data_IF_905745156176
#
_entry.id   IF_905745156176
#
_cell.length_a   1.000
_cell.length_b   1.000
_cell.length_c   1.000
_cell.angle_alpha   90.00
_cell.angle_beta   90.00
_cell.angle_gamma   90.00
#
_symmetry.space_group_name_H-M   'P 1'
#
loop_
_entity.id
_entity.type
_entity.pdbx_description
1 polymer ?
#
# COMPACT_ATOMS: atom_id res chain seq x y z
N UNK A 1 70.00 -27.88 22.45
CA UNK A 1 68.78 -27.85 22.64
C UNK A 1 68.45 -26.47 23.38
N UNK A 2 67.70 -25.52 22.18
CA UNK A 2 67.25 -24.61 22.34
C UNK A 2 65.80 -24.40 22.45
N UNK A 3 65.11 -23.96 23.56
CA UNK A 3 64.03 -23.86 23.91
C UNK A 3 63.44 -22.19 23.51
N UNK A 4 62.36 -22.03 22.55
CA UNK A 4 61.67 -21.05 22.52
C UNK A 4 60.35 -20.69 22.78
N UNK A 5 60.64 -19.98 23.91
CA UNK A 5 59.46 -19.80 24.74
C UNK A 5 59.03 -18.25 23.47
N UNK A 6 58.08 -18.39 23.36
CA UNK A 6 57.11 -17.52 22.19
C UNK A 6 55.79 -16.83 23.26
N UNK A 7 56.49 -15.76 23.59
CA UNK A 7 55.94 -14.92 24.33
C UNK A 7 54.08 -14.21 23.01
N UNK A 8 53.20 -14.63 23.76
CA UNK A 8 52.12 -14.53 22.46
C UNK A 8 51.76 -12.43 23.53
N UNK A 9 52.15 -11.49 22.82
CA UNK A 9 51.28 -10.50 23.39
C UNK A 9 50.20 -10.03 22.90
N UNK A 10 49.57 -10.12 23.86
CA UNK A 10 47.79 -10.40 23.66
C UNK A 10 47.18 -8.62 23.81
N UNK A 11 47.49 -7.81 22.87
CA UNK A 11 46.62 -6.70 22.47
C UNK A 11 45.37 -6.27 22.75
N UNK A 12 44.97 -5.93 23.87
CA UNK A 12 43.50 -5.69 24.11
C UNK A 12 43.17 -4.57 23.78
N UNK A 13 42.48 -4.16 22.43
CA UNK A 13 42.59 -3.12 22.26
C UNK A 13 41.15 -2.63 22.37
N UNK A 14 40.38 -1.85 23.69
CA UNK A 14 39.38 -1.22 24.18
C UNK A 14 39.15 -0.15 23.56
N UNK A 15 38.25 -0.53 22.20
CA UNK A 15 37.30 0.65 21.30
C UNK A 15 36.55 1.38 22.23
N UNK A 16 36.51 2.10 22.95
CA UNK A 16 35.61 3.27 23.08
C UNK A 16 34.66 3.55 22.30
N UNK A 17 33.58 2.57 21.93
CA UNK A 17 32.44 2.88 21.61
C UNK A 17 31.71 3.81 21.65
N UNK A 18 31.42 5.24 21.18
CA UNK A 18 31.09 6.25 20.74
C UNK A 18 29.49 6.00 20.81
N UNK A 19 28.62 5.59 22.01
CA UNK A 19 27.39 4.97 21.93
C UNK A 19 26.52 6.03 21.29
N UNK A 20 26.26 5.84 19.84
CA UNK A 20 25.12 6.58 19.29
C UNK A 20 24.41 7.07 20.24
N UNK A 21 24.16 8.68 20.54
CA UNK A 21 22.88 8.86 21.11
C UNK A 21 21.59 8.38 19.96
N UNK A 22 20.64 7.09 20.16
CA UNK A 22 19.68 6.81 19.56
C UNK A 22 18.77 7.60 20.55
N UNK A 23 18.58 8.75 19.28
CA UNK A 23 17.18 9.66 19.86
C UNK A 23 16.41 8.84 20.30
N UNK A 24 16.01 9.07 21.63
CA UNK A 24 14.60 8.76 21.83
C UNK A 24 13.21 9.38 21.08
N UNK A 25 12.99 8.49 19.91
CA UNK A 25 12.18 9.29 19.63
C UNK A 25 10.68 8.83 20.54
N UNK A 26 10.73 10.17 20.91
CA UNK A 26 9.38 10.34 21.88
C UNK A 26 7.88 9.55 21.40
N UNK A 27 8.51 8.32 22.03
CA UNK A 27 6.75 7.43 21.99
C UNK A 27 5.53 8.12 22.79
N UNK A 28 4.88 9.28 22.49
CA UNK A 28 3.77 10.11 23.20
C UNK A 28 3.08 10.36 21.83
N UNK A 29 3.42 8.95 21.08
CA UNK A 29 2.54 9.08 19.52
C UNK A 29 0.85 8.64 19.87
N UNK A 30 0.12 8.84 20.52
CA UNK A 30 -1.27 8.93 20.56
C UNK A 30 -1.48 9.56 19.15
N UNK A 31 -3.08 9.00 18.89
CA UNK A 31 -3.46 9.79 17.60
C UNK A 31 -3.05 11.33 18.12
N UNK A 32 -2.68 12.04 16.99
CA UNK A 32 -2.64 13.73 17.31
C UNK A 32 -3.19 14.12 16.01
N UNK A 33 -4.55 15.19 16.32
CA UNK A 33 -4.59 16.21 15.25
C UNK A 33 -3.91 16.31 13.78
N UNK A 34 -3.75 16.34 12.61
CA UNK A 34 -3.22 16.50 11.71
C UNK A 34 -3.46 18.02 11.04
N UNK A 35 -2.84 18.83 11.27
CA UNK A 35 -3.56 20.81 11.67
C UNK A 35 -2.44 21.18 10.26
N UNK A 36 -1.48 20.56 9.72
CA UNK A 36 -0.32 21.26 8.73
C UNK A 36 -0.68 20.05 7.41
N UNK A 37 -0.78 20.40 5.87
CA UNK A 37 -0.04 20.15 5.11
C UNK A 37 1.31 19.77 4.82
N UNK A 38 2.02 19.95 5.50
CA UNK A 38 3.33 19.32 5.98
C UNK A 38 3.29 17.76 6.88
N UNK A 39 2.34 17.82 7.94
CA UNK A 39 2.05 16.87 8.86
C UNK A 39 1.30 15.78 8.58
N UNK A 40 0.34 16.22 7.37
CA UNK A 40 -0.13 15.46 6.47
C UNK A 40 0.68 14.59 5.50
N UNK A 41 1.22 15.13 5.00
CA UNK A 41 2.57 14.93 3.89
C UNK A 41 3.55 14.05 4.85
N UNK A 42 4.25 14.30 5.60
CA UNK A 42 4.91 13.31 6.38
C UNK A 42 4.25 11.81 7.30
N UNK A 43 2.96 12.08 7.40
CA UNK A 43 1.94 11.10 7.84
C UNK A 43 2.17 10.17 6.70
N UNK A 44 1.42 10.28 5.41
CA UNK A 44 1.14 9.96 3.98
C UNK A 44 2.53 9.30 3.94
N UNK A 45 3.68 9.57 4.34
CA UNK A 45 4.67 8.87 3.29
C UNK A 45 5.46 7.79 4.70
N UNK A 46 5.25 7.89 6.00
CA UNK A 46 5.05 7.17 6.89
C UNK A 46 4.30 5.84 6.78
N UNK A 47 3.06 5.95 6.31
CA UNK A 47 1.72 4.95 6.17
C UNK A 47 2.23 4.16 4.77
N UNK A 48 2.54 4.83 3.61
CA UNK A 48 3.37 4.39 2.31
C UNK A 48 4.21 4.25 2.08
N UNK A 49 6.02 4.58 2.39
CA UNK A 49 6.74 4.22 2.49
C UNK A 49 7.49 4.59 0.53
N UNK A 50 6.38 5.24 0.74
CA UNK A 50 6.57 5.93 -1.44
C UNK A 50 7.57 6.75 -1.20
N UNK A 51 8.68 7.45 -0.78
CA UNK A 51 9.78 8.00 -0.77
C UNK A 51 11.21 7.10 -1.20
N UNK A 52 10.65 5.54 -0.94
CA UNK A 52 11.54 4.53 -1.56
C UNK A 52 11.70 4.73 -2.51
N UNK A 53 10.58 5.05 -3.45
CA UNK A 53 10.42 4.93 -5.23
C UNK A 53 9.95 6.22 -6.23
N UNK A 54 10.12 7.31 -5.28
CA UNK A 54 10.07 8.55 -5.91
C UNK A 54 10.64 9.61 -5.23
N UNK A 55 11.41 10.28 -5.78
CA UNK A 55 11.97 11.99 -6.00
C UNK A 55 10.92 12.39 -4.65
N UNK A 56 11.61 12.98 -3.22
CA UNK A 56 10.46 13.88 -3.13
C UNK A 56 11.24 14.84 -2.48
N UNK A 57 12.49 15.21 -3.12
CA UNK A 57 13.15 16.30 -2.67
C UNK A 57 12.39 17.30 -3.39
N UNK A 58 12.20 18.31 -2.94
CA UNK A 58 11.83 19.88 -3.49
C UNK A 58 9.88 19.44 -3.47
N UNK A 59 9.40 18.32 -3.19
CA UNK A 59 7.87 18.73 -3.53
C UNK A 59 7.47 19.45 -2.43
N UNK A 60 6.72 20.49 -2.34
CA UNK A 60 5.96 21.50 -1.22
C UNK A 60 5.09 20.84 -1.14
N UNK A 61 4.48 20.50 0.46
CA UNK A 61 3.22 20.11 1.37
C UNK A 61 1.99 20.92 0.46
N UNK A 62 2.07 21.99 0.48
CA UNK A 62 0.99 22.62 0.22
C UNK A 62 0.46 22.48 -1.16
N UNK A 63 1.51 21.89 -2.49
CA UNK A 63 1.17 21.86 -3.57
C UNK A 63 0.19 20.05 -3.64
N UNK A 64 0.93 18.90 -2.42
CA UNK A 64 0.50 17.64 -2.78
C UNK A 64 -0.99 17.58 -1.60
N UNK A 65 -0.92 17.78 -0.20
CA UNK A 65 -1.52 18.16 0.82
C UNK A 65 -2.63 18.94 0.72
N UNK A 66 -3.87 18.69 0.58
CA UNK A 66 -5.04 19.20 0.70
C UNK A 66 -6.38 19.20 1.49
N UNK A 67 -6.74 19.86 2.80
CA UNK A 67 -7.80 19.33 3.63
C UNK A 67 -9.21 19.41 2.64
N UNK A 68 -9.59 18.59 2.15
CA UNK A 68 -11.07 18.71 1.22
C UNK A 68 -12.32 17.78 2.25
N UNK A 69 -13.40 18.41 2.25
CA UNK A 69 -14.85 17.22 2.47
C UNK A 69 -14.64 15.91 1.72
N UNK A 70 -14.33 15.34 2.46
CA UNK A 70 -14.56 14.03 1.96
C UNK A 70 -15.76 13.25 1.47
N UNK A 71 -16.10 12.64 0.07
CA UNK A 71 -17.41 12.54 -0.34
C UNK A 71 -17.13 10.82 -0.85
N UNK A 72 -17.89 10.09 -0.30
CA UNK A 72 -17.66 8.78 -0.13
C UNK A 72 -19.03 8.02 -0.46
N UNK A 73 -19.69 7.62 -1.19
CA UNK A 73 -21.01 7.08 -1.35
C UNK A 73 -20.87 6.05 -1.49
N UNK A 74 -19.42 5.62 -2.27
CA UNK A 74 -18.72 4.05 -2.79
C UNK A 74 -18.64 3.08 -2.11
N UNK A 75 -17.49 3.42 -0.58
CA UNK A 75 -16.83 2.15 0.23
C UNK A 75 -17.81 1.94 1.00
N UNK A 76 -18.61 1.23 1.33
CA UNK A 76 -19.20 0.70 2.62
C UNK A 76 -18.15 0.62 3.29
N UNK A 77 -18.88 0.62 4.81
CA UNK A 77 -18.30 1.10 5.72
C UNK A 77 -17.03 2.08 6.48
N UNK A 78 -16.14 2.52 4.91
CA UNK A 78 -16.11 3.93 5.31
C UNK A 78 -16.64 5.09 4.92
N UNK A 79 -17.78 4.70 3.67
CA UNK A 79 -18.63 6.04 3.22
C UNK A 79 -19.18 6.67 4.72
N UNK A 80 -19.60 5.76 5.43
CA UNK A 80 -20.43 6.12 7.27
C UNK A 80 -19.19 7.05 7.98
N UNK A 81 -18.26 6.92 7.53
CA UNK A 81 -17.10 7.50 8.51
C UNK A 81 -16.32 8.66 8.02
N UNK A 82 -16.47 8.91 6.40
CA UNK A 82 -15.73 10.09 5.94
C UNK A 82 -16.90 10.84 4.94
N UNK A 83 -17.91 10.51 4.40
CA UNK A 83 -18.86 11.04 3.89
C UNK A 83 -19.08 12.46 4.91
N UNK A 84 -19.10 13.81 4.22
CA UNK A 84 -19.23 14.90 4.47
C UNK A 84 -18.19 15.15 5.62
N UNK A 85 -16.94 14.43 6.02
CA UNK A 85 -15.63 14.94 6.84
C UNK A 85 -14.71 15.48 6.26
N UNK A 86 -14.02 16.44 7.62
CA UNK A 86 -12.65 16.68 6.56
C UNK A 86 -11.54 15.95 6.93
N UNK A 87 -11.05 15.96 5.98
CA UNK A 87 -9.59 14.85 5.23
C UNK A 87 -8.66 15.36 4.82
N UNK A 88 -7.38 14.94 4.98
CA UNK A 88 -6.65 15.53 4.22
C UNK A 88 -5.73 14.55 3.18
N UNK A 89 -6.21 15.15 1.85
CA UNK A 89 -5.97 14.11 1.02
C UNK A 89 -4.59 14.96 0.27
N UNK A 90 -3.66 13.62 -0.09
CA UNK A 90 -2.16 14.14 -0.25
C UNK A 90 -2.30 13.08 -1.36
N UNK A 91 -1.60 13.92 -2.90
CA UNK A 91 -1.78 13.16 -3.89
C UNK A 91 -0.52 13.41 -4.78
N UNK A 92 0.20 12.06 -5.12
CA UNK A 92 1.73 12.27 -5.86
C UNK A 92 1.48 12.00 -7.17
N UNK A 93 1.81 12.60 -7.98
CA UNK A 93 1.43 12.21 -9.57
C UNK A 93 2.71 11.49 -10.07
N UNK A 94 2.42 10.77 -11.51
CA UNK A 94 3.48 9.96 -11.92
C UNK A 94 4.24 8.81 -11.34
N UNK A 95 3.71 8.42 -10.36
CA UNK A 95 4.28 7.29 -9.56
C UNK A 95 4.69 6.24 -10.03
N UNK A 96 5.99 5.62 -10.32
CA UNK A 96 6.39 3.92 -10.85
C UNK A 96 6.98 3.48 -9.58
N UNK A 97 6.49 2.33 -9.10
CA UNK A 97 6.62 1.46 -8.25
C UNK A 97 7.82 0.21 -8.52
N UNK A 98 8.78 0.81 -7.52
CA UNK A 98 10.43 -0.30 -7.72
C UNK A 98 9.91 -1.21 -6.32
N UNK A 99 9.10 -2.63 -6.75
CA UNK A 99 8.74 -3.68 -5.52
C UNK A 99 9.97 -4.65 -5.81
N UNK A 100 10.17 -5.05 -4.30
CA UNK A 100 11.42 -6.01 -4.10
C UNK A 100 10.97 -7.32 -4.97
N UNK A 101 11.96 -7.93 -5.38
CA UNK A 101 11.56 -9.12 -6.47
C UNK A 101 11.10 -9.15 -7.87
N UNK A 102 11.36 -7.71 -8.29
CA UNK A 102 10.42 -7.64 -9.82
C UNK A 102 11.61 -7.36 -10.95
N UNK A 103 11.38 -7.68 -11.79
CA UNK A 103 12.31 -7.62 -13.45
C UNK A 103 12.40 -6.42 -13.32
N UNK A 104 13.73 -5.43 -13.67
CA UNK A 104 13.85 -4.77 -14.16
C UNK A 104 12.91 -4.07 -15.49
N UNK A 105 12.78 -5.11 -16.13
CA UNK A 105 12.09 -4.76 -17.34
C UNK A 105 10.27 -4.09 -17.15
N UNK A 106 10.06 -5.17 -15.67
CA UNK A 106 8.58 -5.19 -15.51
C UNK A 106 8.30 -3.44 -14.28
N UNK A 107 9.25 -3.18 -14.17
CA UNK A 107 9.18 -1.98 -13.40
C UNK A 107 9.63 -0.87 -14.54
N UNK A 108 10.13 -0.54 -15.48
CA UNK A 108 10.43 -0.17 -17.01
C UNK A 108 8.91 0.22 -17.83
N UNK A 109 8.28 -1.27 -18.02
CA UNK A 109 7.01 -1.26 -18.49
C UNK A 109 5.51 -1.12 -18.07
N UNK A 110 5.78 -0.32 -16.61
CA UNK A 110 4.73 0.17 -15.93
C UNK A 110 3.86 1.17 -16.02
N UNK A 111 2.99 1.34 -16.01
CA UNK A 111 2.36 2.54 -16.44
C UNK A 111 2.55 3.05 -14.69
N UNK A 112 3.03 4.79 -15.37
CA UNK A 112 2.78 5.20 -14.15
C UNK A 112 1.52 5.80 -13.56
N UNK A 113 1.53 6.30 -11.83
CA UNK A 113 0.46 6.47 -11.51
C UNK A 113 0.01 7.22 -10.47
N UNK A 114 -0.85 7.98 -10.30
CA UNK A 114 -1.36 8.69 -9.13
C UNK A 114 -2.05 8.33 -8.10
N UNK A 115 -1.40 8.07 -6.87
CA UNK A 115 -1.66 8.31 -5.59
C UNK A 115 -2.38 9.23 -5.08
N UNK A 116 -3.72 8.99 -4.51
CA UNK A 116 -4.36 9.49 -3.55
C UNK A 116 -4.43 9.19 -2.36
N UNK A 117 -3.51 9.42 -1.45
CA UNK A 117 -3.78 8.94 0.04
C UNK A 117 -4.74 9.57 1.39
N UNK A 118 -5.66 9.16 1.59
CA UNK A 118 -6.52 9.87 2.38
C UNK A 118 -6.52 9.78 3.76
N UNK A 119 -6.51 10.55 4.75
CA UNK A 119 -5.92 10.76 5.94
C UNK A 119 -7.29 11.30 7.11
N UNK A 120 -7.19 10.77 8.32
CA UNK A 120 -8.29 11.44 8.64
C UNK A 120 -7.73 12.92 9.57
N UNK A 121 -8.13 14.00 9.40
CA UNK A 121 -7.63 15.08 10.05
C UNK A 121 -7.48 15.05 11.70
N UNK A 122 -8.85 14.41 12.79
CA UNK A 122 -8.48 14.50 13.66
C UNK A 122 -7.72 14.07 14.63
N UNK A 123 -7.46 12.30 13.70
CA UNK A 123 -6.55 10.87 14.29
C UNK A 123 -5.35 10.74 13.87
N UNK A 124 -5.21 11.31 12.51
CA UNK A 124 -4.15 10.60 11.48
C UNK A 124 -4.18 9.65 11.32
N UNK A 125 -5.40 9.09 11.12
CA UNK A 125 -5.44 7.56 10.77
C UNK A 125 -5.28 7.63 9.05
N UNK A 126 -5.09 6.65 8.40
CA UNK A 126 -5.52 6.10 6.82
C UNK A 126 -6.28 5.79 7.37
N UNK A 127 -7.16 6.26 5.91
CA UNK A 127 -7.92 5.57 6.15
C UNK A 127 -8.33 4.69 4.42
N UNK A 128 -8.08 5.24 3.58
CA UNK A 128 -7.46 4.49 2.32
C UNK A 128 -6.21 5.00 1.34
N UNK A 129 -5.77 3.96 0.54
CA UNK A 129 -5.09 4.95 -0.53
C UNK A 129 -6.07 4.08 -1.75
N UNK A 130 -6.13 5.19 -2.83
CA UNK A 130 -6.29 4.99 -4.29
C UNK A 130 -5.11 5.16 -5.37
N UNK A 131 -4.99 4.31 -6.30
CA UNK A 131 -3.86 5.00 -7.03
C UNK A 131 -4.32 3.90 -8.78
N UNK A 132 -4.10 5.20 -9.80
CA UNK A 132 -4.71 4.86 -11.15
C UNK A 132 -3.45 5.33 -12.29
N UNK A 133 -3.89 4.38 -13.19
CA UNK A 133 -3.03 5.19 -14.43
C UNK A 133 -3.64 6.63 -14.78
N UNK A 134 -2.97 7.29 -15.35
CA UNK A 134 -3.78 8.80 -15.40
C UNK A 134 -4.31 8.91 -16.20
N UNK A 135 -4.57 7.46 -17.62
CA UNK A 135 -5.50 7.69 -19.01
C UNK A 135 -6.31 7.22 -18.57
N UNK A 136 -7.08 6.60 -17.34
CA UNK A 136 -7.94 5.68 -16.85
C UNK A 136 -8.80 5.94 -15.73
N UNK A 137 -8.92 6.75 -15.31
CA UNK A 137 -9.70 7.10 -13.87
C UNK A 137 -11.16 6.77 -14.50
N UNK A 138 -11.54 5.07 -13.93
CA UNK A 138 -12.95 5.02 -13.87
C UNK A 138 -13.51 6.01 -12.97
N UNK A 139 -14.89 5.82 -13.21
CA UNK A 139 -15.71 6.47 -12.05
C UNK A 139 -15.82 5.95 -11.17
N UNK A 140 -16.53 6.86 -9.90
CA UNK A 140 -16.91 6.61 -8.73
C UNK A 140 -17.67 4.84 -8.41
N UNK A 141 -18.42 4.97 -9.39
CA UNK A 141 -19.72 4.11 -9.34
C UNK A 141 -19.06 3.12 -9.06
N UNK A 142 -17.86 2.63 -9.98
CA UNK A 142 -17.16 1.11 -10.43
C UNK A 142 -16.60 0.47 -8.95
N UNK A 143 -16.44 1.49 -7.88
CA UNK A 143 -15.37 1.44 -6.82
C UNK A 143 -16.51 0.10 -5.63
N UNK A 144 -18.04 0.74 -5.27
CA UNK A 144 -18.64 1.04 -4.43
C UNK A 144 -18.97 -0.89 -4.45
N UNK A 145 -19.39 -1.51 -5.47
CA UNK A 145 -20.30 -2.85 -5.45
C UNK A 145 -19.20 -3.58 -5.19
N UNK A 146 -17.55 -3.20 -5.23
CA UNK A 146 -16.49 -4.27 -5.20
C UNK A 146 -16.42 -4.40 -3.71
N UNK A 147 -15.99 -3.15 -3.17
CA UNK A 147 -15.63 -3.01 -1.79
C UNK A 147 -16.65 -3.87 -1.09
N UNK A 148 -17.90 -3.20 -1.13
CA UNK A 148 -18.48 -4.11 -0.47
C UNK A 148 -18.37 -5.84 -0.28
N UNK A 149 -18.38 -6.22 -1.57
CA UNK A 149 -18.70 -7.92 -1.88
C UNK A 149 -17.21 -8.18 -1.50
N UNK A 150 -16.11 -7.73 -1.15
CA UNK A 150 -14.93 -8.44 -0.95
C UNK A 150 -14.53 -7.76 0.50
N UNK A 151 -15.50 -7.46 1.44
CA UNK A 151 -15.29 -7.14 2.75
C UNK A 151 -15.94 -7.95 3.66
N UNK A 152 -17.77 -8.27 3.01
CA UNK A 152 -18.68 -8.90 3.56
C UNK A 152 -18.26 -10.33 3.65
N UNK A 153 -17.48 -10.88 2.73
CA UNK A 153 -17.49 -12.37 2.32
C UNK A 153 -16.79 -13.45 3.67
N UNK A 154 -15.46 -12.38 4.16
CA UNK A 154 -14.40 -13.37 4.74
C UNK A 154 -13.57 -12.78 5.73
N UNK A 155 -14.12 -11.73 6.26
CA UNK A 155 -13.64 -10.16 7.43
C UNK A 155 -14.60 -10.69 8.53
N UNK A 156 -14.25 -11.68 9.41
CA UNK A 156 -15.09 -11.82 11.09
C UNK A 156 -14.40 -10.84 11.55
N UNK A 157 -15.41 -9.88 12.08
CA UNK A 157 -14.74 -8.50 12.54
C UNK A 157 -13.79 -7.01 12.46
N UNK A 158 -13.72 -6.36 11.37
CA UNK A 158 -13.59 -4.99 11.31
C UNK A 158 -13.94 -4.20 11.77
N UNK A 159 -12.93 -3.76 13.06
CA UNK A 159 -13.27 -3.01 13.88
C UNK A 159 -12.96 -1.41 13.88
N UNK A 160 -12.10 -1.07 12.36
CA UNK A 160 -11.63 0.59 12.18
C UNK A 160 -10.02 0.39 11.30
N UNK A 161 -9.79 1.49 12.07
CA UNK A 161 -8.29 1.69 10.68
C UNK A 161 -7.41 1.95 12.25
N UNK A 162 -6.22 1.50 11.78
CA UNK A 162 -4.93 1.80 12.18
C UNK A 162 -4.55 3.06 12.53
N UNK A 163 -4.38 4.00 13.46
CA UNK A 163 -4.36 4.84 14.08
C UNK A 163 -2.77 5.29 14.24
N UNK A 164 -1.55 4.43 14.18
CA UNK A 164 -0.59 5.03 13.55
C UNK A 164 -0.11 4.09 12.74
N UNK A 165 1.20 4.64 11.87
CA UNK A 165 1.81 4.19 11.09
C UNK A 165 1.82 2.70 11.32
N UNK A 166 1.91 1.30 10.58
CA UNK A 166 2.31 0.14 10.94
C UNK A 166 3.52 0.30 10.64
N UNK A 167 4.57 -1.53 11.40
CA UNK A 167 5.48 -1.62 10.99
C UNK A 167 6.01 -1.95 9.57
N UNK A 168 5.03 -2.40 8.86
CA UNK A 168 5.60 -2.70 7.34
C UNK A 168 4.46 -1.58 6.74
N UNK A 169 5.28 -0.86 5.78
CA UNK A 169 4.88 -0.08 4.85
C UNK A 169 3.71 -0.18 3.95
N UNK A 170 3.09 0.37 2.95
CA UNK A 170 1.98 0.23 2.08
C UNK A 170 3.04 -0.43 0.74
N UNK A 171 4.05 -0.16 0.88
CA UNK A 171 5.30 -0.48 -0.45
C UNK A 171 5.97 -1.67 -0.15
N UNK A 172 6.10 -2.02 0.92
CA UNK A 172 6.25 -3.26 1.73
C UNK A 172 5.44 -4.50 1.16
N UNK A 173 3.93 -4.08 1.94
CA UNK A 173 2.97 -4.70 1.46
C UNK A 173 2.50 -5.06 0.08
N UNK A 174 2.66 -4.39 -0.79
CA UNK A 174 2.70 -4.58 -2.27
C UNK A 174 3.58 -5.19 -3.08
N UNK A 175 4.78 -4.99 -2.09
CA UNK A 175 5.44 -6.10 -2.34
C UNK A 175 5.20 -7.56 -2.25
N UNK A 176 4.95 -7.67 -1.12
CA UNK A 176 4.51 -9.08 -0.44
C UNK A 176 2.73 -9.56 -1.50
N UNK A 177 2.31 -8.91 -1.76
CA UNK A 177 0.53 -8.69 -2.03
C UNK A 177 0.83 -9.43 -3.63
N UNK A 178 1.91 -10.28 -4.59
CA UNK A 178 2.04 -10.57 -5.87
C UNK A 178 0.71 -10.82 -6.72
N UNK A 179 -0.45 -11.71 -5.80
CA UNK A 179 -1.70 -11.28 -6.79
C UNK A 179 -2.04 -10.37 -7.11
N UNK A 180 -2.48 -8.95 -6.30
CA UNK A 180 -2.77 -7.87 -6.60
C UNK A 180 -2.31 -7.24 -7.45
N UNK A 181 -1.12 -7.40 -7.82
CA UNK A 181 -0.11 -7.14 -9.27
C UNK A 181 -0.37 -5.70 -9.66
N UNK A 182 0.73 -5.05 -8.65
CA UNK A 182 0.44 -3.80 -8.84
C UNK A 182 1.14 -2.92 -9.49
N UNK A 183 2.09 -3.40 -9.59
CA UNK A 183 2.74 -3.18 -11.45
C UNK A 183 1.96 -2.78 -12.84
N UNK A 184 0.64 -4.15 -12.32
CA UNK A 184 0.74 -3.90 -13.50
C UNK A 184 -1.17 -3.68 -13.38
N UNK A 185 -1.25 -3.42 -12.46
CA UNK A 185 -3.29 -3.29 -12.25
C UNK A 185 -3.20 -1.90 -12.55
N UNK A 186 -4.19 -1.69 -13.27
CA UNK A 186 -4.73 -0.28 -13.64
C UNK A 186 -5.39 0.76 -12.57
N UNK A 187 -5.82 0.06 -11.68
CA UNK A 187 -5.94 0.69 -10.60
C UNK A 187 -5.48 0.00 -9.05
N UNK A 188 -5.25 0.55 -8.08
CA UNK A 188 -4.82 -0.10 -6.85
C UNK A 188 -6.00 0.57 -5.80
N UNK A 189 -6.42 -0.11 -4.70
CA UNK A 189 -7.00 0.58 -3.71
C UNK A 189 -6.75 -0.46 -2.41
N UNK A 190 -5.73 0.62 -1.50
CA UNK A 190 -5.04 0.03 -0.27
C UNK A 190 -6.02 0.76 0.91
N UNK A 191 -6.39 -0.40 2.52
CA UNK A 191 -6.50 0.15 3.43
C UNK A 191 -5.77 -0.52 4.29
N UNK A 192 -5.48 0.01 5.56
CA UNK A 192 -4.95 -0.20 6.54
C UNK A 192 -6.08 -0.69 8.01
N UNK A 193 -6.58 -1.72 8.26
CA UNK A 193 -7.46 -1.97 9.24
C UNK A 193 -7.04 -3.05 10.14
N UNK A 194 -7.71 -2.72 10.77
CA UNK A 194 -8.06 -3.25 12.37
C UNK A 194 -8.56 -4.35 11.91
N UNK A 195 -7.90 -6.10 12.30
CA UNK A 195 -8.34 -7.46 12.06
C UNK A 195 -8.37 -7.88 13.23
N UNK A 196 -9.62 -8.31 13.75
CA UNK A 196 -9.60 -9.44 14.75
C UNK A 196 -10.37 -10.75 14.42
N UNK A 197 -9.48 -12.40 14.74
CA UNK A 197 -9.39 -13.40 14.46
C UNK A 197 -11.05 -13.75 14.80
N UNK A 198 -12.06 -14.06 14.84
CA UNK A 198 -13.48 -14.86 15.41
C UNK A 198 -12.57 -15.58 16.70
N UNK A 199 -12.92 -15.46 17.91
CA UNK A 199 -12.56 -15.90 19.55
C UNK A 199 -11.31 -15.80 19.24
N UNK A 200 -10.28 -14.81 18.87
CA UNK A 200 -8.98 -14.30 19.28
C UNK A 200 -9.21 -13.06 20.04
N UNK A 201 -8.44 -12.73 21.54
CA UNK A 201 -8.30 -12.14 22.23
C UNK A 201 -7.70 -10.09 21.87
N UNK A 202 -7.52 -10.40 20.44
CA UNK A 202 -6.68 -8.91 20.17
C UNK A 202 -6.99 -8.32 18.73
N UNK A 203 -6.77 -7.91 18.31
CA UNK A 203 -6.62 -6.76 16.71
C UNK A 203 -5.44 -6.27 16.20
N UNK A 204 -5.21 -6.97 15.24
CA UNK A 204 -3.74 -6.93 14.51
C UNK A 204 -4.36 -5.75 13.32
N UNK A 205 -3.34 -4.81 13.10
CA UNK A 205 -3.53 -4.84 11.62
C UNK A 205 -3.07 -5.37 10.54
N UNK A 206 -4.06 -4.94 9.45
CA UNK A 206 -3.81 -5.44 8.18
C UNK A 206 -4.36 -4.62 6.81
N UNK A 207 -2.97 -5.33 6.42
CA UNK A 207 -3.17 -4.42 4.99
C UNK A 207 -3.81 -4.75 4.10
N UNK A 208 -5.46 -4.35 3.01
CA UNK A 208 -6.26 -5.20 2.61
C UNK A 208 -5.84 -4.46 0.90
N UNK A 209 -5.22 -5.30 0.14
CA UNK A 209 -4.70 -4.25 -1.16
C UNK A 209 -5.53 -5.40 -2.34
N UNK A 210 -5.94 -4.28 -2.91
CA UNK A 210 -6.89 -4.99 -4.17
C UNK A 210 -6.65 -3.81 -5.54
N UNK A 211 -6.06 -5.01 -6.14
CA UNK A 211 -5.32 -4.77 -7.77
C UNK A 211 -6.71 -4.90 -8.95
N UNK A 212 -7.41 -3.76 -9.65
CA UNK A 212 -7.78 -3.93 -10.48
C UNK A 212 -7.03 -3.85 -11.97
N UNK A 213 -8.19 -4.40 -13.11
CA UNK A 213 -7.75 -4.49 -14.52
C UNK A 213 -6.27 -5.47 -14.45
N UNK A 214 -5.93 -6.30 -13.94
CA UNK A 214 -4.71 -7.21 -13.28
C UNK A 214 -4.73 -7.70 -14.50
N UNK A 215 -3.60 -7.66 -15.79
CA UNK A 215 -3.59 -8.69 -16.38
C UNK A 215 -3.67 -9.88 -16.32
N UNK A 216 -4.28 -11.09 -16.63
CA UNK A 216 -3.87 -12.65 -16.71
C UNK A 216 -2.79 -13.34 -17.39
N UNK A 217 -1.88 -13.26 -16.52
CA UNK A 217 -0.70 -13.69 -17.22
C UNK A 217 -0.79 -15.06 -17.07
N UNK A 218 -0.90 -15.76 -18.03
CA UNK A 218 -0.87 -17.09 -18.53
C UNK A 218 0.52 -17.90 -17.70
N UNK A 219 1.04 -17.99 -16.57
CA UNK A 219 2.20 -18.71 -16.34
C UNK A 219 2.38 -19.91 -17.15
N UNK A 220 3.25 -19.64 -18.26
CA UNK A 220 3.41 -21.22 -19.18
C UNK A 220 3.50 -21.17 -20.40
N UNK A 221 3.26 -19.96 -21.49
CA UNK A 221 3.05 -20.21 -23.10
C UNK A 221 4.54 -19.97 -23.24
N UNK A 222 5.32 -20.75 -24.33
CA UNK A 222 6.58 -19.49 -24.82
C UNK A 222 6.07 -18.47 -25.40
N UNK A 223 7.01 -17.48 -25.30
CA UNK A 223 6.87 -16.28 -25.57
C UNK A 223 6.66 -15.52 -26.55
N UNK A 224 6.20 -16.26 -27.61
CA UNK A 224 5.47 -15.70 -29.27
C UNK A 224 3.98 -15.89 -29.13
N UNK A 225 3.22 -16.26 -28.01
CA UNK A 225 1.76 -15.67 -28.77
C UNK A 225 1.85 -14.21 -28.84
N UNK A 226 1.37 -14.10 -30.59
CA UNK A 226 0.88 -13.11 -30.78
C UNK A 226 0.26 -11.98 -30.33
N UNK A 227 0.19 -10.72 -30.37
CA UNK A 227 -0.26 -9.83 -30.26
C UNK A 227 -1.98 -9.42 -30.03
N UNK A 228 -2.31 -10.56 -31.01
CA UNK A 228 -3.81 -10.63 -31.41
C UNK A 228 -4.16 -11.87 -30.06
N UNK A 229 -3.87 -12.50 -29.60
CA UNK A 229 -3.97 -13.18 -28.61
C UNK A 229 -4.01 -12.43 -27.34
N UNK A 230 -2.89 -11.86 -27.40
CA UNK A 230 -2.72 -10.90 -26.10
C UNK A 230 -3.86 -9.70 -25.99
N UNK A 231 -4.44 -9.01 -27.28
CA UNK A 231 -5.38 -8.27 -26.94
C UNK A 231 -6.59 -8.81 -26.99
N UNK A 232 -7.10 -10.58 -27.38
CA UNK A 232 -7.93 -10.95 -26.89
C UNK A 232 -8.38 -11.43 -25.59
N UNK A 233 -6.72 -11.75 -24.79
CA UNK A 233 -6.73 -11.97 -23.23
C UNK A 233 -7.17 -10.97 -22.35
N UNK A 234 -6.93 -9.66 -23.12
CA UNK A 234 -6.80 -7.80 -22.27
C UNK A 234 -8.22 -7.88 -22.25
N UNK A 235 -9.48 -8.48 -22.46
CA UNK A 235 -11.10 -8.50 -22.61
C UNK A 235 -11.66 -9.15 -21.06
N UNK A 236 -10.68 -10.15 -20.02
CA UNK A 236 -11.27 -10.32 -18.60
C UNK A 236 -10.35 -9.51 -18.01
N UNK A 237 -11.26 -8.45 -17.53
CA UNK A 237 -11.17 -7.80 -16.52
C UNK A 237 -11.01 -8.58 -14.94
N UNK A 238 -9.64 -8.61 -14.31
CA UNK A 238 -9.55 -9.96 -12.94
C UNK A 238 -9.16 -8.87 -11.89
N UNK A 239 -10.36 -9.01 -11.30
CA UNK A 239 -9.87 -8.04 -9.65
C UNK A 239 -9.55 -8.85 -8.84
N UNK A 240 -8.10 -8.97 -8.16
CA UNK A 240 -7.60 -9.37 -7.00
C UNK A 240 -7.66 -8.88 -5.86
N UNK A 241 -7.67 -9.54 -4.87
CA UNK A 241 -7.68 -8.88 -3.46
C UNK A 241 -6.38 -9.60 -2.50
N UNK A 242 -5.59 -9.04 -1.89
CA UNK A 242 -4.72 -9.89 -0.63
C UNK A 242 -4.69 -9.29 0.41
N UNK A 243 -4.33 -9.40 1.39
CA UNK A 243 -3.95 -9.59 3.05
C UNK A 243 -3.17 -9.63 3.22
N UNK A 244 -1.97 -8.71 4.00
CA UNK A 244 -0.80 -9.03 5.03
C UNK A 244 -1.04 -8.29 5.86
N UNK A 245 -0.38 -9.10 6.65
CA UNK A 245 0.09 -8.57 8.64
C UNK A 245 0.73 -7.53 8.37
N UNK A 246 0.15 -6.58 8.65
CA UNK A 246 1.48 -4.91 8.80
C UNK A 246 2.20 -4.82 9.71
N UNK A 247 1.99 -5.96 10.74
CA UNK A 247 3.30 -6.08 11.56
C UNK A 247 4.13 -6.77 11.19
N UNK A 248 4.10 -7.87 10.90
CA UNK A 248 4.74 -8.90 10.71
C UNK A 248 5.38 -8.97 9.19
N UNK A 249 4.50 -8.57 8.19
CA UNK A 249 4.49 -8.32 6.80
C UNK A 249 4.21 -10.34 6.16
N UNK A 250 3.31 -10.77 7.29
CA UNK A 250 2.61 -12.07 6.87
C UNK A 250 2.03 -11.78 5.76
N UNK A 251 1.58 -13.04 4.64
CA UNK A 251 1.29 -13.04 3.69
C UNK A 251 -0.06 -13.59 4.58
N UNK A 252 -1.57 -13.40 4.45
CA UNK A 252 -2.88 -13.61 5.01
C UNK A 252 -3.90 -14.21 4.41
N UNK A 253 -3.74 -13.73 3.27
CA UNK A 253 -4.18 -14.51 2.00
C UNK A 253 -5.04 -14.00 0.60
N UNK A 254 -5.18 -14.32 -0.21
CA UNK A 254 -5.62 -13.83 -1.38
C UNK A 254 -7.04 -14.37 -1.99
N UNK A 255 -7.67 -13.44 -2.73
CA UNK A 255 -8.97 -14.13 -3.64
C UNK A 255 -9.56 -13.08 -4.56
N UNK A 256 -9.45 -13.82 -5.49
CA UNK A 256 -9.90 -13.42 -6.96
C UNK A 256 -10.96 -13.86 -7.70
N UNK A 257 -11.56 -12.75 -8.45
CA UNK A 257 -12.88 -13.17 -9.38
C UNK A 257 -12.64 -12.45 -10.62
N UNK A 258 -12.81 -13.01 -12.02
CA UNK A 258 -13.18 -12.61 -13.11
C UNK A 258 -14.38 -12.27 -13.52
N UNK A 259 -14.96 -11.13 -14.08
CA UNK A 259 -15.95 -10.40 -14.19
C UNK A 259 -15.75 -10.27 -15.52
N UNK A 260 -16.61 -11.29 -16.30
CA UNK A 260 -16.70 -10.86 -17.40
C UNK A 260 -17.73 -9.63 -17.84
N UNK A 261 -16.91 -8.31 -17.76
CA UNK A 261 -17.82 -7.44 -18.38
C UNK A 261 -18.81 -7.39 -19.12
N UNK A 262 -19.95 -7.20 -19.51
CA UNK A 262 -20.79 -7.55 -21.11
C UNK A 262 -20.25 -6.64 -22.30
N UNK A 263 -19.60 -6.79 -22.84
CA UNK A 263 -19.01 -5.80 -24.14
C UNK A 263 -20.21 -4.85 -24.44
N UNK A 264 -21.34 -5.22 -24.06
CA UNK A 264 -22.71 -3.92 -24.42
C UNK A 264 -22.85 -2.83 -23.76
N UNK A 265 -21.94 -2.76 -22.27
CA UNK A 265 -22.40 -0.98 -21.62
C UNK A 265 -21.81 0.00 -21.90
N UNK A 266 -21.59 0.49 -22.95
CA UNK A 266 -21.33 1.67 -23.77
C UNK A 266 -22.17 2.22 -24.36
N UNK A 267 -22.62 3.13 -23.35
CA UNK A 267 -23.81 4.27 -23.44
C UNK A 267 -22.70 5.49 -23.40
#
# INVERSE_FOLDING_TARGET
>A
MYCIRLVVLMFLLVAAGANPQVSERDDQTGPQPITSPKAALERALAYTGLEQTMDTIGIKAEEVAKLVVARDSTTPFISDRIDGQEVWCVTFSNVKLNLEGCYPSAIANQCPKTFEIIIDSIDGSLLCVKAWCEDERHGADSLAVYAADALTKELDSLQGFAKAPPAITLLDALSIAKPSNALFAKELHAACVMYGKSGGSGYSPVWVIIGRDVPTIEFGGPHELAEEVRREHNKEKVVFRTSVDAMSGEFMGASGGSRKIPLDSKK
#
